data_IF_908046979204
#
_entry.id   IF_908046979204
#
_cell.length_a   1.000
_cell.length_b   1.000
_cell.length_c   1.000
_cell.angle_alpha   90.00
_cell.angle_beta   90.00
_cell.angle_gamma   90.00
#
_symmetry.space_group_name_H-M   'P 1'
#
loop_
_entity.id
_entity.type
_entity.pdbx_description
1 polymer ?
#
# COMPACT_ATOMS: atom_id res chain seq x y z
N UNK A 1 16.00 -21.54 3.54
CA UNK A 1 17.05 -20.63 2.88
C UNK A 1 16.86 -19.00 2.80
N UNK A 2 16.88 -18.12 3.65
CA UNK A 2 16.31 -16.66 2.64
C UNK A 2 17.77 -16.49 1.24
N UNK A 3 16.68 -15.75 0.66
CA UNK A 3 17.16 -15.33 -0.57
C UNK A 3 18.22 -14.36 -0.15
N UNK A 4 19.62 -13.82 -0.54
CA UNK A 4 20.48 -12.60 -0.93
C UNK A 4 19.23 -11.86 -0.58
N UNK A 5 19.23 -10.70 0.24
CA UNK A 5 18.45 -9.69 -0.03
C UNK A 5 19.63 -8.74 -1.35
N UNK A 6 19.43 -8.37 -2.05
CA UNK A 6 19.69 -7.47 -2.86
C UNK A 6 19.88 -6.04 -2.16
N UNK A 7 21.12 -5.45 -2.31
CA UNK A 7 21.20 -4.53 -1.54
C UNK A 7 20.19 -3.16 -2.35
N UNK A 8 19.38 -2.38 -1.53
CA UNK A 8 19.00 -1.18 -2.85
C UNK A 8 19.98 -0.15 -3.17
N UNK A 9 20.11 0.49 -4.09
CA UNK A 9 20.93 1.42 -4.28
C UNK A 9 20.84 2.61 -2.99
N UNK A 10 21.78 3.38 -2.86
CA UNK A 10 22.02 4.62 -2.45
C UNK A 10 20.69 5.49 -2.73
N UNK A 11 19.70 5.96 -2.14
CA UNK A 11 19.26 6.74 -2.45
C UNK A 11 17.72 6.14 -2.99
N UNK A 12 17.10 4.99 -2.95
CA UNK A 12 16.14 4.38 -3.56
C UNK A 12 15.03 5.03 -2.79
N UNK A 13 15.08 4.81 -1.62
CA UNK A 13 13.99 5.21 -0.78
C UNK A 13 14.27 7.06 -0.87
N UNK A 14 14.83 7.72 -1.10
CA UNK A 14 14.31 9.15 -1.35
C UNK A 14 13.46 9.26 -2.65
N UNK A 15 14.19 8.73 -3.26
CA UNK A 15 13.38 8.78 -5.04
C UNK A 15 12.34 8.00 -4.98
N UNK A 16 12.14 6.84 -4.44
CA UNK A 16 10.99 6.50 -4.40
C UNK A 16 9.68 7.39 -3.38
N UNK A 17 9.82 8.17 -2.47
CA UNK A 17 9.51 9.59 -1.89
C UNK A 17 9.07 10.62 -3.02
N UNK A 18 9.93 10.52 -4.20
CA UNK A 18 9.71 11.90 -5.01
C UNK A 18 8.75 11.32 -5.81
N UNK A 19 9.08 9.89 -6.18
CA UNK A 19 7.91 9.14 -6.93
C UNK A 19 6.55 9.03 -6.62
N UNK A 20 6.41 8.99 -5.41
CA UNK A 20 5.16 8.44 -4.55
C UNK A 20 4.17 8.86 -5.44
N UNK A 21 3.60 10.03 -5.11
CA UNK A 21 2.58 10.82 -5.98
C UNK A 21 2.24 10.34 -7.26
N UNK A 22 3.43 10.10 -8.22
CA UNK A 22 2.87 9.42 -9.36
C UNK A 22 2.47 7.98 -9.11
N UNK A 23 3.27 7.33 -8.64
CA UNK A 23 3.33 6.07 -8.22
C UNK A 23 1.99 5.74 -7.59
N UNK A 24 1.22 6.44 -6.66
CA UNK A 24 -0.23 6.30 -5.94
C UNK A 24 -1.17 6.61 -7.25
N UNK A 25 -1.00 7.11 -8.28
CA UNK A 25 -2.20 7.25 -9.32
C UNK A 25 -2.20 6.58 -10.38
N UNK A 26 -0.75 5.69 -10.46
CA UNK A 26 -0.41 4.65 -11.18
C UNK A 26 -1.14 3.11 -10.35
N UNK A 27 -0.64 2.99 -9.64
CA UNK A 27 -1.19 1.60 -8.55
C UNK A 27 -2.72 1.96 -8.32
N UNK A 28 -3.00 2.89 -8.13
CA UNK A 28 -4.51 3.04 -7.74
C UNK A 28 -5.24 2.43 -9.00
N UNK A 29 -4.69 3.46 -10.31
CA UNK A 29 -5.46 3.18 -11.63
C UNK A 29 -5.08 1.81 -12.07
N UNK A 30 -4.28 1.21 -11.77
CA UNK A 30 -4.39 -0.47 -12.31
C UNK A 30 -4.59 -1.36 -11.17
N UNK A 31 -5.43 -1.06 -9.72
CA UNK A 31 -6.06 -1.75 -8.81
C UNK A 31 -7.35 -1.33 -9.40
N UNK A 32 -8.01 -0.43 -10.23
CA UNK A 32 -9.50 -0.64 -10.32
C UNK A 32 -9.30 -0.90 -11.69
N UNK A 33 -8.00 -1.15 -12.83
CA UNK A 33 -8.53 -1.80 -13.92
C UNK A 33 -8.86 -3.48 -13.52
N UNK A 34 -7.73 -4.01 -13.05
CA UNK A 34 -7.30 -5.39 -12.32
C UNK A 34 -8.68 -6.05 -11.48
N UNK A 35 -9.39 -5.07 -10.48
CA UNK A 35 -10.40 -5.60 -9.59
C UNK A 35 -11.37 -4.68 -10.08
N UNK A 36 -12.42 -5.44 -10.73
CA UNK A 36 -13.99 -4.75 -10.95
C UNK A 36 -14.27 -4.24 -9.89
N UNK A 37 -14.46 -4.62 -8.74
CA UNK A 37 -15.07 -4.22 -7.26
C UNK A 37 -14.84 -2.88 -7.43
N UNK A 38 -13.32 -2.82 -7.34
CA UNK A 38 -12.67 -1.50 -7.07
C UNK A 38 -13.15 -0.04 -7.94
N UNK A 39 -13.67 -0.64 -9.55
CA UNK A 39 -14.33 0.46 -10.31
C UNK A 39 -15.56 1.53 -9.09
N UNK A 40 -15.13 2.45 -8.46
CA UNK A 40 -16.25 2.97 -8.05
C UNK A 40 -15.67 4.34 -8.49
N UNK A 41 -16.99 5.08 -8.13
CA UNK A 41 -16.87 6.62 -8.33
C UNK A 41 -15.80 7.32 -8.03
N UNK A 42 -15.06 8.12 -8.59
CA UNK A 42 -13.54 9.00 -8.12
C UNK A 42 -13.60 9.76 -6.71
N UNK A 43 -14.63 10.27 -6.47
CA UNK A 43 -15.51 10.67 -5.24
C UNK A 43 -15.66 10.15 -4.05
N UNK A 44 -15.85 9.00 -4.62
CA UNK A 44 -16.02 7.85 -3.22
C UNK A 44 -15.34 7.60 -1.74
N UNK A 45 -16.16 7.54 -0.68
CA UNK A 45 -14.58 7.20 0.55
C UNK A 45 -14.06 6.51 0.57
N UNK A 46 -14.76 4.99 -0.61
CA UNK A 46 -13.72 4.48 -0.56
C UNK A 46 -12.46 4.46 -1.59
N UNK A 47 -12.67 5.17 -2.71
CA UNK A 47 -11.53 5.32 -3.37
C UNK A 47 -10.52 6.16 -2.81
N UNK A 48 -11.17 7.39 -1.56
CA UNK A 48 -9.85 8.55 -0.74
C UNK A 48 -9.20 7.01 0.24
N UNK A 49 -10.12 6.16 0.73
CA UNK A 49 -9.19 5.33 1.33
C UNK A 49 -8.69 4.51 0.53
N UNK A 50 -8.63 3.72 -0.17
CA UNK A 50 -7.44 3.24 -1.53
C UNK A 50 -6.14 4.29 -1.30
N UNK A 51 -6.46 5.22 -1.88
CA UNK A 51 -5.23 6.54 -2.22
C UNK A 51 -4.95 6.43 -0.98
N UNK A 52 -5.19 6.82 0.45
CA UNK A 52 -4.24 7.10 1.46
C UNK A 52 -3.52 5.51 2.09
N UNK A 53 -4.14 4.29 1.38
CA UNK A 53 -3.88 3.40 1.82
C UNK A 53 -2.69 2.89 1.26
N UNK A 54 -2.40 3.02 -0.39
CA UNK A 54 -1.36 3.27 -1.02
C UNK A 54 -0.59 4.33 -0.61
N UNK A 55 -0.34 5.20 -0.54
CA UNK A 55 0.45 6.33 -0.10
C UNK A 55 0.98 5.64 1.48
N UNK A 56 0.42 5.19 2.77
CA UNK A 56 0.81 5.02 3.47
C UNK A 56 2.07 3.70 3.57
N UNK A 57 1.41 2.50 2.39
CA UNK A 57 2.46 1.40 2.36
C UNK A 57 3.44 2.12 1.28
N UNK A 58 3.63 3.08 0.81
CA UNK A 58 4.93 3.66 -0.31
C UNK A 58 6.14 3.86 0.69
N UNK A 59 5.35 4.88 1.41
CA UNK A 59 5.70 5.49 2.96
C UNK A 59 6.80 4.73 3.35
N UNK A 60 5.76 3.81 4.78
CA UNK A 60 6.24 2.20 4.81
C UNK A 60 7.68 1.44 4.68
N UNK A 61 7.33 1.42 3.21
CA UNK A 61 8.18 0.54 2.35
C UNK A 61 9.73 1.62 2.32
N UNK A 62 9.35 3.04 1.80
CA UNK A 62 10.93 3.80 1.73
C UNK A 62 11.15 3.53 3.25
N UNK A 63 10.32 3.87 4.17
CA UNK A 63 11.49 3.69 6.09
C UNK A 63 12.21 2.35 6.12
N UNK A 64 11.28 1.06 5.61
CA UNK A 64 11.68 -0.17 5.45
C UNK A 64 13.30 -0.31 4.83
N UNK A 65 12.72 0.51 3.88
CA UNK A 65 14.41 0.46 3.35
C UNK A 65 15.79 0.82 4.01
N UNK A 66 15.43 1.95 4.36
CA UNK A 66 16.41 2.72 5.44
C UNK A 66 16.95 1.80 6.43
N UNK A 67 15.63 1.14 6.80
CA UNK A 67 16.38 0.70 8.41
C UNK A 67 15.71 1.39 9.46
N UNK A 68 14.68 2.52 8.71
CA UNK A 68 13.71 2.99 10.03
C UNK A 68 12.48 2.53 10.05
N UNK A 69 12.31 0.95 9.58
CA UNK A 69 10.64 0.14 9.71
C UNK A 69 10.29 0.61 11.30
N UNK A 70 8.82 0.95 11.22
CA UNK A 70 7.82 0.68 12.48
C UNK A 70 7.97 -0.94 12.93
N UNK A 71 8.07 -0.90 14.29
CA UNK A 71 8.00 -1.98 14.66
C UNK A 71 6.81 -2.72 14.19
N UNK A 72 7.12 -4.34 14.33
CA UNK A 72 6.28 -5.38 13.76
C UNK A 72 4.83 -5.28 14.15
N UNK A 73 4.56 -4.99 15.10
CA UNK A 73 3.64 -5.12 15.83
C UNK A 73 2.42 -3.77 15.79
N UNK A 74 3.31 -2.72 15.08
CA UNK A 74 2.60 -1.25 14.34
C UNK A 74 2.02 -1.59 13.08
N UNK A 75 2.94 -2.04 12.15
CA UNK A 75 2.56 -2.77 10.39
C UNK A 75 1.26 -3.59 11.05
N UNK A 76 1.33 -4.55 11.82
CA UNK A 76 0.25 -5.64 12.07
C UNK A 76 -1.16 -4.50 12.03
N UNK A 77 -1.16 -3.98 12.88
CA UNK A 77 -2.20 -2.54 13.34
C UNK A 77 -2.93 -2.32 11.69
N UNK A 78 -2.49 -1.86 10.72
CA UNK A 78 -2.70 -1.13 9.80
C UNK A 78 -3.30 -2.09 8.87
N UNK A 79 -2.29 -3.40 8.50
CA UNK A 79 -3.45 -4.36 7.64
C UNK A 79 -4.61 -4.90 8.61
N UNK A 80 -3.96 -5.07 9.54
CA UNK A 80 -5.62 -5.39 10.31
C UNK A 80 -6.69 -4.72 10.17
N UNK A 81 -6.24 -2.98 10.05
CA UNK A 81 -7.41 -2.34 9.70
C UNK A 81 -8.20 -2.60 8.58
N UNK A 82 -7.14 -2.29 7.29
CA UNK A 82 -7.65 -2.57 6.26
C UNK A 82 -8.72 -4.47 5.84
N UNK A 83 -8.03 -5.33 6.67
CA UNK A 83 -9.01 -6.55 6.77
C UNK A 83 -10.75 -6.45 7.42
N UNK A 84 -10.41 -5.41 8.63
CA UNK A 84 -11.72 -4.95 9.17
C UNK A 84 -12.43 -4.13 8.40
N UNK A 85 -12.20 -3.56 7.42
CA UNK A 85 -12.33 -2.09 6.57
C UNK A 85 -13.51 -3.05 5.57
N UNK A 86 -12.47 -4.05 4.77
CA UNK A 86 -12.98 -5.29 3.78
C UNK A 86 -14.70 -6.06 4.52
N UNK A 87 -14.57 -6.68 5.79
CA UNK A 87 -15.29 -7.38 5.96
C UNK A 87 -16.39 -6.72 6.78
N UNK A 88 -16.13 -5.25 7.27
CA UNK A 88 -17.15 -4.46 7.27
C UNK A 88 -18.20 -3.94 6.69
N UNK A 89 -17.72 -4.18 4.76
CA UNK A 89 -17.99 -3.75 3.69
C UNK A 89 -18.47 -5.40 2.65
N UNK A 90 -18.88 -6.68 3.72
CA UNK A 90 -19.28 -7.86 3.46
C UNK A 90 -18.52 -8.13 2.16
N UNK A 91 -17.04 -7.36 1.75
CA UNK A 91 -16.01 -7.99 0.56
C UNK A 91 -15.30 -8.77 1.22
N UNK A 92 -14.52 -10.08 0.01
CA UNK A 92 -14.11 -11.23 0.38
C UNK A 92 -12.22 -10.50 0.36
N UNK A 93 -11.29 -10.53 1.57
CA UNK A 93 -10.10 -10.55 1.52
C UNK A 93 -9.27 -11.36 1.14
N UNK A 94 -9.70 -11.92 -0.15
CA UNK A 94 -8.89 -12.67 -1.25
C UNK A 94 -8.18 -11.25 -1.62
N UNK A 95 -8.51 -10.39 -1.88
CA UNK A 95 -7.45 -9.05 -2.58
C UNK A 95 -6.52 -8.60 -1.67
N UNK A 96 -6.67 -9.16 -0.56
CA UNK A 96 -4.74 -8.83 0.53
C UNK A 96 -4.36 -9.95 0.88
N UNK A 97 -4.23 -11.42 0.67
CA UNK A 97 -3.48 -12.23 0.32
C UNK A 97 -2.42 -12.36 -0.49
#
# INVERSE_FOLDING_TARGET
>A
MSAPRVALPRGFAEELRRESPSLVTEIVREMRRQIPEYDRPLDSLFISGLILGVETALAEFADTVEGRAAPAAQRARIYRGLGRAELAEGRSMDALQ
#
